data_IF_057497167752
#
_entry.id   IF_057497167752
#
_cell.length_a   1.000
_cell.length_b   1.000
_cell.length_c   1.000
_cell.angle_alpha   90.00
_cell.angle_beta   90.00
_cell.angle_gamma   90.00
#
_symmetry.space_group_name_H-M   'P 1'
#
loop_
_entity.id
_entity.type
_entity.pdbx_description
1 polymer ?
#
# COMPACT_ATOMS: atom_id res chain seq x y z
N UNK A 1 -8.82 -37.20 -27.15
CA UNK A 1 -8.57 -36.07 -25.66
C UNK A 1 -9.31 -34.74 -25.59
N UNK A 2 -10.33 -35.10 -24.21
CA UNK A 2 -10.90 -33.69 -23.74
C UNK A 2 -10.13 -33.05 -23.64
N UNK A 3 -9.68 -31.34 -24.04
CA UNK A 3 -9.21 -30.54 -23.70
C UNK A 3 -10.18 -29.88 -21.92
N UNK A 4 -9.15 -30.02 -21.22
CA UNK A 4 -9.67 -29.05 -19.70
C UNK A 4 -10.62 -27.65 -20.37
N UNK A 5 -11.76 -27.86 -19.95
CA UNK A 5 -12.48 -26.10 -20.09
C UNK A 5 -11.79 -25.33 -18.74
N UNK A 6 -11.01 -24.41 -19.17
CA UNK A 6 -10.42 -23.55 -18.24
C UNK A 6 -11.55 -22.60 -18.10
N UNK A 7 -12.55 -22.61 -16.52
CA UNK A 7 -13.44 -21.88 -17.17
C UNK A 7 -12.98 -20.00 -16.62
N UNK A 8 -12.94 -19.26 -17.18
CA UNK A 8 -12.14 -17.74 -16.27
C UNK A 8 -13.34 -17.26 -16.03
N UNK A 9 -13.23 -17.38 -14.71
CA UNK A 9 -14.57 -16.15 -13.83
C UNK A 9 -13.76 -15.23 -13.26
N UNK A 10 -14.69 -14.01 -13.21
CA UNK A 10 -14.14 -12.90 -12.79
C UNK A 10 -14.00 -12.44 -11.33
N UNK A 11 -13.02 -11.34 -10.87
CA UNK A 11 -13.07 -11.72 -9.64
C UNK A 11 -14.27 -11.09 -9.05
N UNK A 12 -14.89 -10.21 -9.92
CA UNK A 12 -16.45 -9.84 -9.16
C UNK A 12 -17.45 -10.74 -8.97
N UNK A 13 -17.51 -11.82 -9.82
CA UNK A 13 -18.05 -13.05 -9.61
C UNK A 13 -17.60 -13.90 -8.45
N UNK A 14 -16.35 -13.82 -8.32
CA UNK A 14 -15.91 -14.49 -6.97
C UNK A 14 -16.64 -14.14 -6.31
N UNK A 15 -16.53 -12.88 -5.97
CA UNK A 15 -16.54 -12.15 -5.07
C UNK A 15 -18.25 -12.12 -4.69
N UNK A 16 -19.20 -11.84 -5.55
CA UNK A 16 -20.68 -11.87 -5.04
C UNK A 16 -21.69 -12.95 -3.94
N UNK A 17 -20.45 -13.82 -4.15
CA UNK A 17 -21.20 -14.79 -2.74
C UNK A 17 -20.43 -14.60 -1.32
N UNK A 18 -19.21 -13.74 -1.26
CA UNK A 18 -18.51 -13.40 -0.27
C UNK A 18 -18.99 -12.19 0.29
N UNK A 19 -20.22 -12.16 1.17
CA UNK A 19 -20.75 -10.90 1.69
C UNK A 19 -20.24 -10.99 2.99
N UNK A 20 -19.83 -12.19 3.44
CA UNK A 20 -19.27 -12.00 5.07
C UNK A 20 -17.61 -12.67 4.66
N UNK A 21 -16.31 -12.29 5.49
CA UNK A 21 -15.46 -12.99 5.67
C UNK A 21 -15.59 -14.60 5.81
N UNK A 22 -14.87 -15.73 5.05
CA UNK A 22 -15.14 -16.66 5.66
C UNK A 22 -14.23 -17.40 6.68
N UNK A 23 -13.57 -16.23 7.41
CA UNK A 23 -13.13 -16.38 9.14
C UNK A 23 -14.07 -16.34 9.91
N UNK A 24 -14.07 -17.95 10.72
CA UNK A 24 -15.02 -17.79 12.35
C UNK A 24 -14.37 -17.00 12.95
N UNK A 25 -14.97 -15.54 13.22
CA UNK A 25 -14.40 -15.20 14.29
C UNK A 25 -14.71 -15.17 15.70
N UNK A 26 -15.66 -15.84 16.03
CA UNK A 26 -16.29 -16.98 17.01
C UNK A 26 -15.42 -17.97 17.99
N UNK A 27 -14.48 -18.54 17.23
CA UNK A 27 -13.76 -19.17 17.02
C UNK A 27 -12.48 -18.47 17.93
N UNK A 28 -11.79 -17.37 17.32
CA UNK A 28 -11.02 -16.93 17.54
C UNK A 28 -11.03 -16.47 18.68
N UNK A 29 -12.19 -15.17 18.48
CA UNK A 29 -12.49 -14.89 19.76
C UNK A 29 -12.28 -15.68 21.31
N UNK A 30 -12.67 -16.72 21.09
CA UNK A 30 -12.55 -17.76 22.38
C UNK A 30 -11.70 -18.84 23.06
N UNK A 31 -10.44 -17.89 21.86
CA UNK A 31 -9.22 -18.90 22.24
C UNK A 31 -8.05 -18.09 23.38
N UNK A 32 -7.95 -19.12 24.25
CA UNK A 32 -6.93 -18.50 25.35
C UNK A 32 -5.60 -17.95 24.95
N UNK A 33 -5.24 -17.26 26.02
CA UNK A 33 -3.62 -16.78 25.85
C UNK A 33 -2.64 -17.83 25.49
N UNK A 34 -2.91 -18.69 26.76
CA UNK A 34 -1.64 -20.16 26.75
C UNK A 34 -2.46 -20.91 25.09
N UNK A 35 -3.32 -21.23 24.71
CA UNK A 35 -3.61 -21.66 23.42
C UNK A 35 -2.70 -21.00 22.20
N UNK A 36 -2.62 -19.87 22.26
CA UNK A 36 -2.58 -18.73 21.37
C UNK A 36 -0.91 -18.48 21.76
N UNK A 37 0.04 -18.45 22.73
CA UNK A 37 1.32 -18.57 22.56
C UNK A 37 1.72 -19.46 22.60
N UNK A 38 1.16 -20.95 22.64
CA UNK A 38 1.65 -22.54 21.73
C UNK A 38 1.58 -22.57 20.70
N UNK A 39 0.81 -21.91 19.85
CA UNK A 39 0.31 -22.08 18.47
C UNK A 39 1.40 -21.07 17.75
N UNK A 40 1.82 -20.01 18.50
CA UNK A 40 3.16 -18.73 18.12
C UNK A 40 4.41 -19.87 18.49
N UNK A 41 5.05 -20.36 19.34
CA UNK A 41 6.21 -21.12 19.43
C UNK A 41 6.13 -22.45 18.54
N UNK A 42 5.13 -22.63 18.26
CA UNK A 42 5.11 -24.01 17.28
C UNK A 42 5.31 -23.82 15.99
N UNK A 43 4.99 -22.04 15.49
CA UNK A 43 4.90 -21.53 14.13
C UNK A 43 6.34 -20.71 13.98
N UNK A 44 7.00 -21.56 12.91
CA UNK A 44 8.14 -21.44 12.74
C UNK A 44 8.27 -20.07 11.75
N UNK A 45 7.31 -19.34 11.30
CA UNK A 45 7.25 -17.89 10.64
C UNK A 45 6.77 -17.13 11.78
N UNK A 46 6.68 -17.35 12.45
CA UNK A 46 6.14 -16.75 14.02
C UNK A 46 7.72 -16.31 14.87
N UNK A 47 8.54 -16.30 14.19
CA UNK A 47 9.82 -15.76 15.23
C UNK A 47 9.76 -14.54 15.34
N UNK A 48 10.67 -14.64 16.98
CA UNK A 48 10.41 -13.42 17.59
C UNK A 48 11.18 -12.04 16.83
N UNK A 49 10.66 -10.96 16.05
CA UNK A 49 11.45 -9.65 15.57
C UNK A 49 12.04 -8.81 16.89
N UNK A 50 12.95 -8.73 16.85
CA UNK A 50 14.09 -7.87 17.78
C UNK A 50 13.91 -6.55 16.84
N UNK A 51 12.90 -6.10 16.69
CA UNK A 51 12.41 -4.37 16.81
C UNK A 51 12.25 -3.71 17.47
N UNK A 52 13.19 -2.29 17.87
CA UNK A 52 12.89 -1.25 18.56
C UNK A 52 12.14 -0.39 17.97
N UNK A 53 10.67 -0.62 18.09
CA UNK A 53 9.62 0.52 17.96
C UNK A 53 9.75 1.41 18.52
N UNK A 54 10.33 2.04 19.41
CA UNK A 54 10.62 3.27 20.20
C UNK A 54 11.36 4.58 19.20
N UNK A 55 12.08 3.90 18.16
CA UNK A 55 12.54 4.94 17.34
C UNK A 55 11.31 4.90 16.30
N UNK A 56 10.47 4.25 16.23
CA UNK A 56 9.54 4.32 14.98
C UNK A 56 8.71 5.65 14.40
N UNK A 57 9.53 5.84 13.46
CA UNK A 57 8.44 7.57 13.05
C UNK A 57 7.21 7.36 12.19
N UNK A 58 5.83 7.40 12.82
CA UNK A 58 4.94 7.36 12.50
C UNK A 58 4.93 8.44 10.98
N UNK A 59 4.81 7.99 10.29
CA UNK A 59 4.57 9.25 9.01
C UNK A 59 3.33 9.39 8.48
N UNK A 60 2.52 10.30 8.60
CA UNK A 60 1.29 10.71 7.97
C UNK A 60 1.13 11.37 6.65
N UNK A 61 1.15 10.51 5.47
CA UNK A 61 1.62 10.89 3.94
C UNK A 61 0.70 12.17 4.16
N UNK A 62 0.72 13.50 4.01
CA UNK A 62 0.10 14.30 3.66
C UNK A 62 -0.99 14.19 2.21
N UNK A 63 -2.18 13.82 2.66
CA UNK A 63 -3.22 13.59 1.64
C UNK A 63 -2.85 15.09 0.32
N UNK A 64 -2.81 14.01 -1.08
CA UNK A 64 -2.87 14.87 -2.08
C UNK A 64 -4.40 15.73 -2.55
N UNK A 65 -3.86 17.12 -2.29
CA UNK A 65 -5.05 17.55 -2.84
C UNK A 65 -5.22 17.61 -4.79
N UNK A 66 -6.33 16.72 -4.75
CA UNK A 66 -6.73 16.75 -6.56
C UNK A 66 -7.28 18.12 -7.19
N UNK A 67 -6.01 18.65 -7.88
CA UNK A 67 -6.33 20.07 -8.91
C UNK A 67 -6.03 19.83 -10.16
N UNK A 68 -7.27 20.47 -11.00
CA UNK A 68 -6.61 20.63 -12.61
C UNK A 68 -5.48 21.94 -12.97
N UNK A 69 -4.25 21.07 -13.17
CA UNK A 69 -3.22 22.02 -14.03
C UNK A 69 -2.86 21.97 -15.37
N UNK A 70 -2.28 23.25 -16.01
CA UNK A 70 -2.06 23.01 -17.31
C UNK A 70 -0.51 22.86 -17.76
N UNK A 71 0.19 22.00 -18.08
CA UNK A 71 1.58 21.94 -18.16
C UNK A 71 1.83 21.56 -20.05
N UNK A 72 3.08 21.97 -20.08
CA UNK A 72 3.31 21.70 -21.72
C UNK A 72 3.77 20.69 -22.22
N UNK A 73 3.30 20.28 -23.49
CA UNK A 73 3.03 19.16 -23.93
C UNK A 73 4.49 18.36 -23.54
N UNK A 74 6.08 18.80 -23.77
CA UNK A 74 7.19 18.42 -23.82
C UNK A 74 7.68 17.88 -22.35
N UNK A 75 6.81 18.76 -21.09
CA UNK A 75 6.98 18.82 -19.52
C UNK A 75 6.26 17.28 -19.61
N UNK A 76 5.17 17.30 -20.17
CA UNK A 76 4.28 16.09 -19.98
C UNK A 76 4.98 14.98 -20.60
N UNK A 77 5.29 14.73 -21.97
CA UNK A 77 6.22 13.79 -22.47
C UNK A 77 7.22 13.33 -21.83
N UNK A 78 8.53 14.31 -21.11
CA UNK A 78 9.39 14.10 -20.66
C UNK A 78 8.68 13.01 -19.46
N UNK A 79 8.29 13.16 -18.37
CA UNK A 79 7.76 12.96 -17.02
C UNK A 79 6.81 11.18 -17.59
N UNK A 80 6.02 11.46 -18.64
CA UNK A 80 5.46 10.03 -19.40
C UNK A 80 6.16 8.92 -19.77
N UNK A 81 7.53 9.69 -20.42
CA UNK A 81 8.67 8.93 -20.78
C UNK A 81 9.10 7.60 -19.76
N UNK A 82 9.00 7.83 -18.53
CA UNK A 82 9.37 7.05 -17.40
C UNK A 82 8.31 5.88 -16.60
N UNK A 83 6.76 5.68 -17.61
CA UNK A 83 5.67 5.26 -17.63
C UNK A 83 4.79 5.69 -16.00
N UNK A 84 3.87 4.90 -15.63
CA UNK A 84 3.59 4.95 -14.30
C UNK A 84 4.15 5.59 -13.50
N UNK A 85 3.32 6.76 -12.52
CA UNK A 85 3.48 7.22 -11.30
C UNK A 85 4.36 8.63 -11.75
N UNK A 86 4.38 9.22 -13.08
CA UNK A 86 4.50 10.43 -13.90
C UNK A 86 4.24 11.60 -12.60
N UNK A 87 2.57 11.74 -12.09
CA UNK A 87 2.01 12.56 -11.55
C UNK A 87 2.86 12.46 -10.07
N UNK A 88 3.23 11.52 -9.72
CA UNK A 88 4.39 11.80 -8.32
C UNK A 88 5.57 12.18 -8.53
N UNK A 89 6.30 11.81 -9.67
CA UNK A 89 7.15 12.45 -10.36
C UNK A 89 7.40 14.04 -10.36
N UNK A 90 6.08 14.35 -11.01
CA UNK A 90 6.35 15.83 -11.24
C UNK A 90 6.13 16.67 -9.88
N UNK A 91 5.26 16.14 -8.36
CA UNK A 91 4.84 16.28 -7.06
C UNK A 91 6.13 16.51 -6.45
N UNK A 92 6.97 15.48 -7.17
CA UNK A 92 8.44 15.76 -6.13
C UNK A 92 9.20 16.92 -6.88
N UNK A 93 9.58 16.70 -7.97
CA UNK A 93 9.66 17.66 -8.24
C UNK A 93 9.49 18.98 -7.85
N UNK A 94 8.35 19.88 -7.67
CA UNK A 94 7.72 20.56 -7.34
C UNK A 94 7.95 21.04 -6.24
N UNK A 95 7.57 19.56 -5.15
CA UNK A 95 8.74 19.97 -3.71
C UNK A 95 10.19 20.32 -3.44
N UNK A 96 10.92 19.53 -4.33
CA UNK A 96 12.50 20.49 -4.36
C UNK A 96 12.61 21.48 -4.65
N UNK A 97 11.93 22.24 -5.90
CA UNK A 97 11.75 23.51 -6.25
C UNK A 97 11.55 24.72 -4.77
N UNK A 98 10.56 24.18 -4.25
CA UNK A 98 9.61 24.65 -3.08
C UNK A 98 10.79 24.73 -1.69
N UNK A 99 11.49 23.16 -1.87
CA UNK A 99 12.80 23.56 -0.56
C UNK A 99 13.66 24.19 -0.69
N UNK A 100 14.09 24.02 -2.19
CA UNK A 100 15.71 25.17 -2.43
C UNK A 100 15.18 26.40 -2.79
N UNK A 101 13.81 27.03 -3.10
CA UNK A 101 13.65 28.84 -2.69
C UNK A 101 13.45 28.85 -1.09
N UNK A 102 12.88 27.91 -0.41
CA UNK A 102 12.46 28.32 1.29
C UNK A 102 13.82 28.48 1.81
N UNK A 103 14.88 27.72 1.59
CA UNK A 103 16.08 27.82 2.25
C UNK A 103 17.09 29.58 1.36
N UNK A 104 16.26 29.89 1.06
CA UNK A 104 17.02 31.25 0.04
C UNK A 104 16.14 32.58 1.10
N UNK A 105 14.88 32.52 1.35
CA UNK A 105 14.47 33.44 1.54
C UNK A 105 14.35 33.65 3.68
N UNK A 106 15.27 32.68 4.12
CA UNK A 106 15.37 33.20 5.89
C UNK A 106 16.60 33.47 6.21
N UNK A 107 17.49 34.16 5.24
CA UNK A 107 18.75 34.65 5.71
C UNK A 107 18.12 36.40 5.57
#
# INVERSE_FOLDING_TARGET
MSGKRTTRVSRHERLKGLTRGLTDTARIAGLSDEAIAAAVAEDPDAAPLDIDWSQAEAIDPPRKVPISIRLDEDILAFFKHGGSGYQGRINAVLRSYIKARGKQGRT
#
